data_IF_028564759067
#
_entry.id   IF_028564759067
#
_cell.length_a   1.000
_cell.length_b   1.000
_cell.length_c   1.000
_cell.angle_alpha   90.00
_cell.angle_beta   90.00
_cell.angle_gamma   90.00
#
_symmetry.space_group_name_H-M   'P 1'
#
loop_
_entity.id
_entity.type
_entity.pdbx_description
1 polymer ?
#
# COMPACT_ATOMS: atom_id res chain seq x y z
N UNK A 1 7.76 31.60 15.65
CA UNK A 1 7.28 30.51 15.96
C UNK A 1 5.66 30.18 16.10
N UNK A 2 5.22 30.71 16.95
CA UNK A 2 3.90 31.13 17.50
C UNK A 2 2.94 31.25 16.20
N UNK A 3 2.92 31.76 15.17
CA UNK A 3 2.17 31.83 13.46
C UNK A 3 2.02 30.87 13.16
N UNK A 4 3.29 29.94 13.02
CA UNK A 4 3.37 28.47 12.48
C UNK A 4 2.30 27.50 13.11
N UNK A 5 2.36 27.62 14.64
CA UNK A 5 1.94 26.64 15.66
C UNK A 5 0.40 26.94 15.19
N UNK A 6 -0.13 28.49 15.46
CA UNK A 6 -1.17 29.02 15.16
C UNK A 6 -1.86 28.74 13.73
N UNK A 7 -1.53 28.44 12.54
CA UNK A 7 -1.82 27.83 11.37
C UNK A 7 -1.91 26.16 11.52
N UNK A 8 -0.66 25.68 12.30
CA UNK A 8 -0.89 24.14 12.08
C UNK A 8 -2.28 24.14 12.67
N UNK A 9 -2.34 24.68 14.37
CA UNK A 9 -3.84 24.33 15.13
C UNK A 9 -4.70 24.54 14.69
N UNK A 10 -4.91 25.87 13.70
CA UNK A 10 -6.18 25.95 13.06
C UNK A 10 -6.21 24.83 11.86
N UNK A 11 -5.25 24.52 11.29
CA UNK A 11 -5.69 23.38 10.58
C UNK A 11 -5.88 21.82 10.82
N UNK A 12 -5.37 21.20 11.60
CA UNK A 12 -4.98 20.22 12.76
C UNK A 12 -6.74 20.29 12.98
N UNK A 13 -7.27 21.38 13.56
CA UNK A 13 -8.96 21.59 14.61
C UNK A 13 -10.10 21.25 12.51
N UNK A 14 -9.57 21.92 11.67
CA UNK A 14 -11.06 21.72 10.52
C UNK A 14 -10.44 19.93 10.22
N UNK A 15 -9.43 19.94 10.34
CA UNK A 15 -9.07 18.06 9.73
C UNK A 15 -10.09 17.51 10.85
N UNK A 16 -9.77 17.59 12.37
CA UNK A 16 -10.85 17.30 13.26
C UNK A 16 -12.45 17.17 13.07
N UNK A 17 -12.64 17.81 12.35
CA UNK A 17 -14.16 18.48 12.13
C UNK A 17 -14.70 17.32 11.01
N UNK A 18 -13.95 16.81 9.64
CA UNK A 18 -13.84 16.57 8.70
C UNK A 18 -13.59 15.35 8.61
N UNK A 19 -12.74 14.17 9.32
CA UNK A 19 -12.43 12.94 9.68
C UNK A 19 -13.48 12.28 10.49
N UNK A 20 -13.16 10.81 10.61
CA UNK A 20 -13.54 9.91 11.09
C UNK A 20 -13.44 10.06 12.88
N UNK A 21 -14.38 10.68 13.68
CA UNK A 21 -14.01 10.78 15.34
C UNK A 21 -13.55 9.86 16.15
N UNK A 22 -13.39 8.57 15.45
CA UNK A 22 -13.02 7.06 15.92
C UNK A 22 -11.27 7.15 15.84
N UNK A 23 -10.80 8.12 14.93
CA UNK A 23 -9.53 7.91 14.80
C UNK A 23 -9.03 8.77 15.21
N UNK A 24 -9.57 9.99 15.83
CA UNK A 24 -8.81 11.38 16.69
C UNK A 24 -7.63 10.97 17.65
N UNK A 25 -8.23 9.77 18.66
CA UNK A 25 -7.07 9.40 19.59
C UNK A 25 -5.80 8.48 19.53
N UNK A 26 -5.75 8.31 18.21
CA UNK A 26 -5.20 7.15 17.72
C UNK A 26 -3.52 7.40 17.77
N UNK A 27 -3.13 7.78 18.32
CA UNK A 27 -1.49 8.02 18.15
C UNK A 27 -0.67 8.44 16.74
N UNK A 28 -0.69 7.53 15.37
CA UNK A 28 0.17 7.58 14.84
C UNK A 28 -0.64 7.77 13.74
N UNK A 29 -2.14 8.23 13.41
CA UNK A 29 -3.01 7.89 12.84
C UNK A 29 -3.36 9.62 12.66
N UNK A 30 -3.82 10.34 13.81
CA UNK A 30 -4.67 11.23 14.28
C UNK A 30 -4.19 12.51 13.62
N UNK A 31 -3.11 12.80 13.22
CA UNK A 31 -2.42 14.18 12.86
C UNK A 31 -1.46 13.78 11.52
N UNK A 32 -2.52 15.08 10.41
CA UNK A 32 -1.33 14.96 9.14
C UNK A 32 -0.02 15.03 8.82
N UNK A 33 0.54 15.94 10.29
CA UNK A 33 2.10 16.45 10.50
C UNK A 33 2.78 15.17 10.15
N UNK A 34 2.28 14.17 11.25
CA UNK A 34 2.35 12.51 11.19
C UNK A 34 2.91 11.93 9.55
N UNK A 35 2.01 11.85 9.11
CA UNK A 35 2.19 11.26 7.73
C UNK A 35 3.27 11.66 6.84
N UNK A 36 3.25 13.50 7.06
CA UNK A 36 4.02 14.41 6.16
C UNK A 36 5.68 13.85 7.01
N UNK A 37 5.53 14.01 8.01
CA UNK A 37 7.42 13.75 8.21
C UNK A 37 7.59 12.55 8.35
N UNK A 38 6.46 11.04 8.17
CA UNK A 38 7.31 10.10 7.79
C UNK A 38 7.75 10.53 6.42
N UNK A 39 6.96 10.20 5.14
CA UNK A 39 7.09 10.41 3.95
C UNK A 39 8.49 11.59 3.47
N UNK A 40 8.28 12.13 4.07
CA UNK A 40 9.25 13.48 3.59
C UNK A 40 10.64 12.58 4.15
N UNK A 41 10.41 12.22 5.77
CA UNK A 41 12.03 11.15 6.40
C UNK A 41 12.30 10.02 4.91
N UNK A 42 11.36 9.32 4.82
CA UNK A 42 11.31 8.41 4.17
C UNK A 42 12.07 8.72 2.70
N UNK A 43 11.61 10.16 1.67
CA UNK A 43 11.87 10.14 0.78
C UNK A 43 13.81 10.84 0.76
N UNK A 44 13.97 11.24 1.98
CA UNK A 44 14.85 12.63 2.14
C UNK A 44 15.97 11.08 2.99
N UNK A 45 15.97 9.92 2.96
CA UNK A 45 16.34 9.19 3.20
C UNK A 45 16.88 8.13 2.11
N UNK A 46 15.80 7.95 1.06
CA UNK A 46 15.99 6.84 -0.30
C UNK A 46 16.91 7.98 -1.38
N UNK A 47 16.67 9.21 -1.66
CA UNK A 47 17.01 9.81 -2.33
C UNK A 47 18.09 10.85 -2.13
N UNK A 48 18.46 10.99 -1.01
CA UNK A 48 20.08 11.81 -0.91
C UNK A 48 20.94 10.89 0.81
N UNK A 49 20.43 10.76 1.66
CA UNK A 49 20.51 10.38 3.06
C UNK A 49 21.62 9.44 2.55
N UNK A 50 20.35 7.65 2.38
CA UNK A 50 21.02 6.47 2.09
C UNK A 50 21.79 6.11 0.81
N UNK A 51 21.85 6.84 -0.10
CA UNK A 51 23.31 6.97 -1.24
C UNK A 51 24.52 7.68 -0.66
N UNK A 52 24.34 8.85 0.34
CA UNK A 52 25.61 8.99 0.46
C UNK A 52 26.12 8.32 1.53
N UNK A 53 25.50 7.88 2.62
CA UNK A 53 26.15 6.90 3.30
C UNK A 53 26.42 5.93 3.03
N UNK A 54 26.17 5.33 1.91
CA UNK A 54 26.85 3.66 0.90
C UNK A 54 27.65 4.30 -0.10
N UNK A 55 27.96 5.41 -0.28
CA UNK A 55 28.95 5.77 -1.53
C UNK A 55 30.25 5.19 -0.99
N UNK A 56 30.95 5.46 0.33
CA UNK A 56 32.23 4.50 0.19
C UNK A 56 32.58 3.31 1.29
N UNK A 57 30.76 2.48 1.31
CA UNK A 57 30.88 1.90 2.00
C UNK A 57 30.68 0.02 0.67
N UNK A 58 30.96 -0.70 1.70
CA UNK A 58 30.58 -2.22 0.57
C UNK A 58 28.98 -2.32 0.74
N UNK A 59 28.46 -2.63 -0.43
CA UNK A 59 27.07 -3.51 -0.12
C UNK A 59 26.73 -4.55 1.23
N UNK A 60 26.02 -4.43 2.14
CA UNK A 60 25.59 -4.98 3.47
C UNK A 60 24.61 -6.42 2.69
N UNK A 61 25.76 -7.42 3.70
CA UNK A 61 24.95 -8.75 3.60
C UNK A 61 23.41 -8.54 4.20
N UNK A 62 22.70 -8.70 3.78
CA UNK A 62 21.40 -8.59 4.58
C UNK A 62 20.37 -9.54 4.70
N UNK A 63 21.10 -11.00 3.92
CA UNK A 63 20.62 -11.59 3.63
C UNK A 63 19.21 -12.19 4.41
N UNK A 64 19.90 -12.66 5.86
CA UNK A 64 18.92 -13.05 6.53
C UNK A 64 18.09 -12.34 7.36
N UNK A 65 18.14 -10.87 7.33
CA UNK A 65 17.34 -9.78 7.76
C UNK A 65 16.37 -9.94 6.46
N UNK A 66 16.56 -9.73 5.55
CA UNK A 66 15.35 -10.22 4.51
C UNK A 66 14.67 -11.13 4.44
N UNK A 67 14.89 -12.34 4.85
CA UNK A 67 14.16 -13.64 4.97
C UNK A 67 13.61 -13.77 6.50
N UNK A 68 14.38 -12.93 7.26
CA UNK A 68 13.08 -12.83 8.55
C UNK A 68 11.88 -11.31 8.32
N UNK A 69 12.05 -10.54 7.40
CA UNK A 69 11.41 -9.45 7.06
C UNK A 69 9.92 -9.94 5.84
N UNK A 70 10.74 -11.26 5.31
CA UNK A 70 10.09 -11.38 4.46
C UNK A 70 8.98 -12.14 4.77
N UNK A 71 8.88 -13.35 5.62
CA UNK A 71 8.18 -14.26 6.52
C UNK A 71 7.55 -13.07 7.43
N UNK A 72 8.01 -11.76 7.94
CA UNK A 72 6.76 -11.41 8.80
C UNK A 72 6.08 -10.68 7.73
N UNK A 73 6.57 -9.97 6.94
CA UNK A 73 5.47 -9.30 5.96
C UNK A 73 4.32 -11.03 5.32
N UNK A 74 5.09 -11.91 4.88
CA UNK A 74 3.71 -12.65 4.62
C UNK A 74 3.09 -13.34 5.67
N UNK A 75 3.20 -12.99 7.10
CA UNK A 75 1.80 -13.46 8.45
C UNK A 75 1.41 -12.33 8.32
N UNK A 76 1.36 -10.94 8.70
CA UNK A 76 0.93 -10.33 8.83
C UNK A 76 0.19 -9.04 7.40
N UNK A 77 0.51 -9.75 6.07
CA UNK A 77 -0.75 -9.85 5.15
C UNK A 77 -2.08 -11.26 5.40
N UNK A 78 -1.17 -12.24 5.41
CA UNK A 78 -2.17 -13.46 5.70
C UNK A 78 -3.05 -12.94 7.02
N UNK A 79 -2.91 -12.33 7.97
CA UNK A 79 -3.53 -11.68 9.14
C UNK A 79 -4.55 -11.05 8.75
N UNK A 80 -4.16 -9.57 7.78
CA UNK A 80 -5.39 -8.69 7.12
C UNK A 80 -6.09 -9.20 5.93
N UNK A 81 -5.80 -10.50 5.50
CA UNK A 81 -7.06 -11.52 4.32
C UNK A 81 -7.56 -11.75 5.27
N UNK A 82 -7.59 -12.84 6.09
CA UNK A 82 -8.30 -13.35 7.26
C UNK A 82 -9.01 -12.23 7.59
N UNK A 83 -8.58 -11.37 8.47
CA UNK A 83 -9.49 -10.17 9.00
C UNK A 83 -10.61 -9.72 8.00
N UNK A 84 -10.39 -9.03 7.09
CA UNK A 84 -11.01 -8.44 5.83
C UNK A 84 -11.82 -9.67 5.53
N UNK A 85 -11.42 -10.98 5.15
CA UNK A 85 -12.39 -11.74 4.79
C UNK A 85 -13.63 -12.09 5.66
N UNK A 86 -13.38 -12.48 6.83
CA UNK A 86 -14.25 -12.49 7.93
C UNK A 86 -15.02 -11.52 8.26
N UNK A 87 -14.65 -10.11 7.80
CA UNK A 87 -15.67 -8.72 8.16
C UNK A 87 -16.73 -9.31 7.11
N UNK A 88 -16.36 -9.29 5.62
CA UNK A 88 -16.88 -9.26 4.73
C UNK A 88 -18.07 -10.56 4.54
N UNK A 89 -17.59 -11.45 5.21
CA UNK A 89 -18.58 -12.68 5.26
C UNK A 89 -19.57 -12.62 6.28
N UNK A 90 -19.37 -11.77 7.50
CA UNK A 90 -20.24 -11.49 8.65
C UNK A 90 -21.22 -10.79 8.44
N UNK A 91 -20.99 -9.82 7.43
CA UNK A 91 -22.29 -9.35 6.84
C UNK A 91 -22.71 -9.66 5.63
N UNK A 92 -24.21 -9.80 5.58
CA UNK A 92 -24.94 -10.60 4.60
C UNK A 92 -24.84 -10.11 3.17
N UNK A 93 -23.66 -10.18 2.67
CA UNK A 93 -23.37 -8.72 1.21
C UNK A 93 -23.36 -9.00 0.56
N UNK A 94 -23.85 -8.26 -0.42
CA UNK A 94 -24.17 -7.97 -1.50
C UNK A 94 -22.78 -7.41 -2.19
N UNK A 95 -22.48 -8.38 -3.05
CA UNK A 95 -21.02 -7.83 -4.05
C UNK A 95 -21.16 -6.98 -4.51
N UNK A 96 -22.59 -5.97 -4.85
CA UNK A 96 -22.67 -4.80 -5.44
C UNK A 96 -21.85 -3.42 -4.15
N UNK A 97 -22.66 -3.28 -3.64
CA UNK A 97 -22.10 -2.36 -2.18
C UNK A 97 -22.19 -2.35 -0.56
N UNK A 98 -21.05 -2.06 -0.27
CA UNK A 98 -21.31 -2.17 1.19
C UNK A 98 -20.78 -0.78 1.73
N UNK A 99 -21.46 -0.15 1.99
CA UNK A 99 -21.69 1.22 2.47
C UNK A 99 -21.17 1.41 4.02
N UNK A 100 -20.35 2.42 4.16
CA UNK A 100 -19.48 2.72 5.30
C UNK A 100 -20.72 3.22 6.13
N UNK A 101 -19.91 2.30 7.69
CA UNK A 101 -20.82 3.03 9.15
C UNK A 101 -19.98 3.31 9.98
N UNK A 102 -20.32 4.70 10.31
CA UNK A 102 -19.47 5.48 11.24
C UNK A 102 -19.93 4.88 12.45
N UNK A 103 -20.65 4.12 12.96
CA UNK A 103 -20.96 3.93 14.47
C UNK A 103 -19.51 3.04 15.06
N UNK A 104 -19.85 2.90 16.52
CA UNK A 104 -18.98 2.02 17.67
C UNK A 104 -19.52 0.73 17.11
N UNK A 105 -19.97 -0.20 16.27
CA UNK A 105 -20.17 -1.50 16.23
C UNK A 105 -18.96 -2.37 16.33
N UNK A 106 -19.10 -3.39 16.79
CA UNK A 106 -18.35 -4.40 16.95
C UNK A 106 -17.33 -4.38 15.22
N UNK A 107 -18.28 -4.70 14.17
CA UNK A 107 -17.55 -4.70 13.43
C UNK A 107 -17.00 -3.59 12.68
N UNK A 108 -17.51 -2.44 12.89
CA UNK A 108 -17.07 -0.88 12.42
C UNK A 108 -15.55 -0.94 13.28
N UNK A 109 -15.68 -0.94 14.60
CA UNK A 109 -14.05 -1.08 15.23
C UNK A 109 -13.41 -2.10 15.01
N UNK A 110 -13.74 -3.19 14.07
CA UNK A 110 -12.95 -4.15 13.52
C UNK A 110 -12.46 -3.92 12.27
N UNK A 111 -13.45 -3.48 11.95
CA UNK A 111 -12.55 -2.48 10.32
C UNK A 111 -11.63 -1.56 10.51
N UNK A 112 -11.57 -0.74 11.43
CA UNK A 112 -10.99 0.09 11.87
C UNK A 112 -9.62 -0.21 11.93
N UNK A 113 -9.39 -1.17 13.37
CA UNK A 113 -8.01 -2.00 13.70
C UNK A 113 -7.56 -2.54 12.67
N UNK A 114 -7.88 -3.66 11.90
CA UNK A 114 -7.38 -4.31 10.69
C UNK A 114 -6.99 -2.85 9.83
N UNK A 115 -8.04 -1.22 9.68
CA UNK A 115 -7.08 -0.39 8.72
C UNK A 115 -5.58 0.14 9.25
N UNK A 116 -5.90 0.14 10.64
CA UNK A 116 -4.72 0.72 11.36
C UNK A 116 -3.49 -0.33 11.14
N UNK A 117 -3.71 -1.38 11.21
CA UNK A 117 -2.80 -2.96 10.95
C UNK A 117 -2.24 -3.02 9.56
N UNK A 118 -3.24 -2.31 8.43
CA UNK A 118 -2.58 -2.28 7.12
C UNK A 118 -1.79 -0.87 6.72
N UNK A 119 -2.24 -0.31 7.53
CA UNK A 119 -1.44 1.32 7.35
C UNK A 119 -0.19 1.06 8.05
N UNK A 120 0.13 0.01 9.41
CA UNK A 120 1.58 0.07 10.15
C UNK A 120 2.20 -1.01 8.71
N UNK A 121 1.69 -1.71 8.24
CA UNK A 121 2.18 -2.79 7.29
C UNK A 121 2.86 -1.97 5.63
N UNK A 122 2.04 -1.39 5.88
CA UNK A 122 2.55 0.23 4.41
C UNK A 122 3.86 1.07 4.82
N UNK A 123 3.80 1.18 5.78
CA UNK A 123 5.44 1.49 6.11
C UNK A 123 5.94 0.80 6.69
N UNK A 124 5.91 -0.50 6.70
CA UNK A 124 6.62 -1.34 6.80
C UNK A 124 7.37 -1.86 5.65
N UNK A 125 6.46 -2.04 4.63
CA UNK A 125 6.26 -2.14 3.35
C UNK A 125 7.79 -0.66 2.78
N UNK A 126 7.84 0.12 3.15
CA UNK A 126 9.11 1.44 2.78
C UNK A 126 10.31 0.59 3.46
N UNK A 127 10.56 -0.24 4.21
CA UNK A 127 12.24 -0.92 4.22
C UNK A 127 12.59 -1.56 3.18
N UNK A 128 11.52 -2.22 2.31
CA UNK A 128 11.60 -2.76 1.00
C UNK A 128 13.24 -1.75 0.29
N UNK A 129 12.80 -0.60 0.04
CA UNK A 129 13.26 0.44 -0.39
C UNK A 129 14.76 0.95 0.29
N UNK A 130 14.94 0.81 1.27
CA UNK A 130 15.93 0.62 2.53
C UNK A 130 16.68 -0.63 2.36
N UNK A 131 15.99 -1.43 2.22
CA UNK A 131 17.06 -2.52 1.31
C UNK A 131 18.02 -2.83 0.43
N UNK A 132 16.90 -1.97 -0.69
CA UNK A 132 17.40 -1.52 -1.68
C UNK A 132 19.13 -1.09 -2.23
N UNK A 133 18.74 0.42 -1.36
CA UNK A 133 20.30 1.19 -0.74
C UNK A 133 21.07 0.13 -0.37
N UNK A 134 20.90 -0.19 0.86
CA UNK A 134 22.01 -0.93 1.80
C UNK A 134 22.62 -1.78 1.29
N UNK A 135 21.93 -2.43 0.04
CA UNK A 135 22.71 -3.63 -0.81
C UNK A 135 23.33 -2.83 -1.89
N UNK A 136 22.75 -1.00 -2.23
CA UNK A 136 23.61 -1.16 -3.57
C UNK A 136 22.88 -0.79 -4.47
N UNK A 137 21.84 -2.00 -4.56
CA UNK A 137 20.87 -2.20 -5.46
C UNK A 137 19.77 -1.20 -6.15
N UNK A 138 20.65 0.33 -6.83
CA UNK A 138 19.93 1.41 -7.05
C UNK A 138 19.01 1.12 -8.40
N UNK A 139 19.42 0.31 -9.22
CA UNK A 139 18.53 -0.19 -10.39
C UNK A 139 17.03 -0.66 -10.01
N UNK A 140 16.91 -0.92 -8.91
CA UNK A 140 15.19 -1.57 -8.47
C UNK A 140 14.86 -0.23 -7.44
N UNK A 141 15.15 1.09 -7.09
CA UNK A 141 14.66 2.07 -7.11
C UNK A 141 14.42 3.29 -8.17
N UNK A 142 13.07 2.04 -8.95
CA UNK A 142 12.69 2.78 -9.76
C UNK A 142 11.40 4.24 -9.28
N UNK A 143 11.53 5.08 -10.16
CA UNK A 143 9.98 5.67 -10.02
C UNK A 143 8.51 5.49 -9.79
N UNK A 144 8.39 4.32 -10.55
CA UNK A 144 7.12 3.11 -10.24
C UNK A 144 6.99 2.59 -8.79
N UNK A 145 8.40 2.15 -8.26
CA UNK A 145 8.49 1.98 -7.05
C UNK A 145 8.68 2.86 -6.03
N UNK A 146 8.74 3.80 -6.35
CA UNK A 146 9.03 5.14 -5.23
C UNK A 146 7.93 5.99 -5.10
N UNK A 147 7.08 6.21 -6.57
CA UNK A 147 5.52 6.75 -6.75
C UNK A 147 4.65 5.82 -5.77
N UNK A 148 4.71 4.82 -6.25
CA UNK A 148 3.79 3.40 -5.18
C UNK A 148 3.75 3.67 -3.81
N UNK A 149 4.88 3.61 -3.70
CA UNK A 149 5.53 3.08 -1.84
C UNK A 149 4.58 4.70 -0.90
N UNK A 150 5.00 5.79 -1.86
CA UNK A 150 4.61 7.29 -1.31
C UNK A 150 3.25 7.41 -1.10
N UNK A 151 2.67 6.86 -2.67
CA UNK A 151 1.54 7.10 -2.69
C UNK A 151 0.51 6.20 -1.72
N UNK A 152 0.78 5.08 -1.89
CA UNK A 152 0.22 4.33 -1.15
C UNK A 152 0.26 4.33 0.64
N UNK A 153 1.32 5.21 1.13
CA UNK A 153 1.31 5.59 1.95
C UNK A 153 0.39 6.84 2.56
N UNK A 154 0.36 7.76 1.94
CA UNK A 154 -0.50 8.91 1.76
C UNK A 154 -1.88 8.33 1.77
N UNK A 155 -2.01 7.86 0.65
CA UNK A 155 -3.33 7.26 0.17
C UNK A 155 -4.38 6.15 1.02
N UNK A 156 -3.46 5.75 1.68
CA UNK A 156 -3.80 4.80 2.66
C UNK A 156 -4.56 5.30 3.89
N UNK A 157 -3.37 6.37 4.50
CA UNK A 157 -3.43 7.13 6.01
C UNK A 157 -4.70 8.26 5.29
N UNK A 158 -5.14 9.06 4.31
CA UNK A 158 -6.66 9.53 3.56
C UNK A 158 -7.35 8.32 3.98
N UNK A 159 -7.51 7.19 2.86
CA UNK A 159 -8.46 6.38 3.46
C UNK A 159 -8.66 5.73 4.96
N UNK A 160 -8.03 5.69 5.52
CA UNK A 160 -8.27 5.71 7.08
C UNK A 160 -8.82 6.64 7.78
N UNK A 161 -9.05 7.97 7.58
CA UNK A 161 -9.11 8.88 7.97
C UNK A 161 -10.51 9.30 7.75
N UNK A 162 -11.00 9.05 6.75
CA UNK A 162 -12.53 9.11 5.53
C UNK A 162 -13.26 8.17 5.71
N UNK A 163 -12.74 6.81 4.66
CA UNK A 163 -13.70 5.54 4.41
C UNK A 163 -12.95 4.35 4.94
N UNK A 164 -12.40 4.04 6.51
CA UNK A 164 -12.17 2.66 6.95
C UNK A 164 -12.91 1.77 7.18
N UNK A 165 -13.35 0.85 6.21
CA UNK A 165 -14.44 0.17 6.31
C UNK A 165 -15.16 -0.06 5.33
N UNK A 166 -16.36 -0.92 4.81
CA UNK A 166 -17.05 -0.41 3.63
C UNK A 166 -16.52 -0.91 2.31
N UNK A 167 -16.70 -0.40 1.21
CA UNK A 167 -16.16 -0.80 0.20
C UNK A 167 -14.29 -1.10 0.18
N UNK A 168 -13.89 -0.11 1.20
CA UNK A 168 -12.61 -0.50 1.05
C UNK A 168 -11.81 -1.31 1.71
N UNK A 169 -12.41 -2.36 2.61
CA UNK A 169 -12.13 -3.59 2.80
C UNK A 169 -12.02 -4.33 1.92
N UNK A 170 -12.39 -4.51 0.66
CA UNK A 170 -11.49 -4.88 -0.61
C UNK A 170 -9.91 -4.25 -1.01
N UNK A 171 -10.22 -3.95 -0.93
CA UNK A 171 -8.42 -3.02 -1.27
C UNK A 171 -7.52 -3.87 -0.10
N UNK A 172 -7.71 -4.28 1.60
CA UNK A 172 -7.16 -4.98 2.17
C UNK A 172 -7.24 -5.98 2.03
N UNK A 173 -7.96 -6.85 1.55
CA UNK A 173 -8.21 -8.29 1.28
C UNK A 173 -7.68 -8.28 -0.04
N UNK A 174 -7.85 -8.05 -1.37
CA UNK A 174 -6.86 -8.18 -2.94
C UNK A 174 -5.70 -7.56 -2.52
N UNK A 175 -5.44 -6.65 -1.76
CA UNK A 175 -3.83 -6.48 -1.84
C UNK A 175 -2.76 -7.08 -0.90
N UNK A 176 -3.50 -7.73 0.23
CA UNK A 176 -2.75 -7.91 0.91
C UNK A 176 -2.43 -9.65 0.26
N UNK A 177 -3.56 -10.12 -0.33
CA UNK A 177 -3.35 -11.51 -0.51
C UNK A 177 -2.28 -11.24 -1.54
N UNK A 178 -2.51 -10.40 -2.74
CA UNK A 178 -0.91 -10.15 -3.75
C UNK A 178 0.13 -10.50 -2.83
N UNK A 179 0.43 -8.99 -2.10
CA UNK A 179 1.29 -9.15 -1.13
C UNK A 179 2.28 -10.07 -0.51
N UNK A 180 0.98 -11.32 0.26
CA UNK A 180 1.39 -12.57 0.62
C UNK A 180 2.11 -13.41 -0.42
N UNK A 181 1.52 -13.53 -1.74
CA UNK A 181 2.28 -14.01 -2.84
C UNK A 181 3.45 -13.70 -3.30
N UNK A 182 4.11 -11.94 -3.75
CA UNK A 182 5.00 -11.48 -3.51
C UNK A 182 6.00 -11.81 -2.71
N UNK A 183 5.51 -11.45 -1.50
CA UNK A 183 6.21 -11.54 -0.08
C UNK A 183 7.25 -13.14 -0.34
N UNK A 184 6.32 -13.78 -0.31
CA UNK A 184 6.77 -15.20 -0.39
C UNK A 184 7.36 -15.78 -1.35
N UNK A 185 7.15 -14.87 -2.94
CA UNK A 185 8.48 -15.35 -3.71
C UNK A 185 9.70 -14.19 -3.24
N UNK A 186 9.63 -13.04 -2.85
CA UNK A 186 11.08 -12.75 -2.68
C UNK A 186 11.41 -13.54 -1.53
N UNK A 187 11.06 -14.31 -0.62
CA UNK A 187 11.48 -15.01 0.50
C UNK A 187 12.26 -15.92 -0.05
N UNK A 188 12.25 -16.39 -1.22
CA UNK A 188 12.53 -17.86 -1.90
C UNK A 188 13.40 -16.75 -2.81
N UNK A 189 13.63 -16.16 -3.25
CA UNK A 189 14.30 -15.56 -4.16
C UNK A 189 15.78 -14.66 -3.19
N UNK A 190 14.92 -15.13 -1.82
CA UNK A 190 16.37 -14.59 -1.07
C UNK A 190 17.57 -15.80 -0.06
N UNK A 191 16.23 -17.01 -0.32
CA UNK A 191 16.95 -18.27 0.32
C UNK A 191 17.90 -18.98 -1.01
N UNK A 192 16.99 -18.78 -2.10
CA UNK A 192 17.72 -19.85 -3.57
C UNK A 192 18.05 -18.43 -4.90
N UNK A 193 19.18 -18.11 -4.81
CA UNK A 193 19.34 -17.64 -6.23
C UNK A 193 18.88 -18.27 -7.56
N UNK A 194 18.55 -19.32 -7.44
CA UNK A 194 17.63 -20.24 -8.44
C UNK A 194 16.41 -19.41 -8.69
N UNK A 195 15.93 -19.11 -7.59
CA UNK A 195 14.24 -18.52 -7.74
C UNK A 195 14.55 -16.89 -8.57
N UNK A 196 15.44 -16.20 -7.89
CA UNK A 196 16.02 -14.86 -8.42
C UNK A 196 15.84 -14.83 -9.89
N UNK A 197 16.56 -16.25 -10.73
CA UNK A 197 16.39 -15.80 -12.11
C UNK A 197 15.40 -16.55 -12.78
N UNK A 198 14.04 -17.00 -12.25
CA UNK A 198 12.85 -17.60 -13.00
C UNK A 198 12.30 -16.72 -13.26
N UNK A 199 12.25 -15.87 -14.54
CA UNK A 199 11.62 -15.33 -15.14
C UNK A 199 9.69 -15.35 -15.18
N UNK A 200 10.03 -16.77 -15.51
CA UNK A 200 7.85 -17.43 -15.06
C UNK A 200 7.45 -16.60 -13.94
N UNK A 201 8.00 -16.96 -13.02
CA UNK A 201 7.87 -17.13 -11.63
C UNK A 201 7.47 -15.21 -11.25
N UNK A 202 8.32 -14.22 -12.02
CA UNK A 202 8.13 -12.70 -12.54
C UNK A 202 7.09 -12.28 -12.99
N UNK A 203 6.73 -13.16 -13.78
CA UNK A 203 5.92 -12.12 -14.95
C UNK A 203 4.53 -12.66 -14.81
N UNK A 204 4.14 -14.23 -14.55
CA UNK A 204 3.26 -14.46 -13.23
C UNK A 204 2.58 -12.96 -12.05
N UNK A 205 4.02 -13.27 -11.17
CA UNK A 205 3.28 -11.97 -10.11
C UNK A 205 3.44 -10.72 -10.80
N UNK A 206 3.92 -10.07 -11.85
CA UNK A 206 3.29 -8.88 -12.35
C UNK A 206 1.98 -9.00 -13.33
N UNK A 207 1.68 -9.89 -13.44
CA UNK A 207 0.19 -10.46 -13.92
C UNK A 207 -0.79 -10.48 -12.84
N UNK A 208 -0.50 -10.93 -11.77
CA UNK A 208 -1.21 -10.94 -11.06
C UNK A 208 -1.70 -9.24 -10.12
N UNK A 209 -0.53 -8.54 -10.13
CA UNK A 209 -0.49 -7.34 -9.76
C UNK A 209 -1.54 -6.75 -10.86
N UNK A 210 -1.24 -6.60 -11.95
CA UNK A 210 -2.22 -5.70 -13.28
C UNK A 210 -3.84 -6.56 -12.86
N UNK A 211 -3.60 -7.34 -12.83
CA UNK A 211 -5.55 -8.23 -12.43
C UNK A 211 -5.69 -7.58 -10.91
N UNK A 212 -5.03 -7.27 -10.31
CA UNK A 212 -5.53 -6.54 -9.23
C UNK A 212 -6.15 -5.27 -9.20
N UNK A 213 -5.23 -4.47 -10.06
CA UNK A 213 -5.22 -2.77 -10.45
C UNK A 213 -6.49 -3.23 -11.20
N UNK A 214 -6.51 -3.52 -12.25
CA UNK A 214 -7.58 -3.40 -12.90
C UNK A 214 -8.95 -3.90 -12.32
N UNK A 215 -9.00 -4.94 -11.40
CA UNK A 215 -9.96 -5.32 -10.56
C UNK A 215 -10.36 -4.18 -9.38
N UNK A 216 -9.59 -3.83 -8.64
CA UNK A 216 -9.34 -2.35 -8.03
C UNK A 216 -10.39 -1.52 -9.09
N UNK A 217 -9.71 -0.87 -10.23
CA UNK A 217 -10.17 -0.10 -10.78
C UNK A 217 -11.83 -0.28 -11.65
N UNK A 218 -12.34 -1.44 -11.67
CA UNK A 218 -13.92 -1.72 -11.87
C UNK A 218 -14.66 -1.48 -10.79
N UNK A 219 -14.11 -2.01 -9.92
CA UNK A 219 -15.16 -1.96 -8.45
C UNK A 219 -15.25 -0.59 -8.21
N UNK A 220 -14.38 0.00 -7.82
CA UNK A 220 -14.54 1.47 -7.56
C UNK A 220 -15.28 2.73 -8.60
N UNK A 221 -14.71 2.23 -10.21
CA UNK A 221 -15.85 2.65 -11.11
C UNK A 221 -17.39 2.09 -10.88
N UNK A 222 -17.46 1.06 -10.49
CA UNK A 222 -18.58 0.53 -10.50
C UNK A 222 -19.95 1.04 -9.50
N UNK A 223 -18.80 1.76 -8.29
CA UNK A 223 -20.23 2.58 -7.68
C UNK A 223 -20.44 3.78 -8.09
N UNK A 224 -19.87 4.26 -9.33
CA UNK A 224 -20.72 5.72 -9.41
C UNK A 224 -22.07 4.68 -10.13
N UNK A 225 -21.89 3.67 -10.85
CA UNK A 225 -23.44 3.44 -11.54
C UNK A 225 -24.18 2.75 -10.50
N UNK A 226 -23.94 2.90 -9.35
CA UNK A 226 -24.92 2.44 -7.88
C UNK A 226 -25.38 3.82 -7.34
N UNK A 227 -26.60 4.16 -7.86
CA UNK A 227 -27.48 5.28 -7.15
C UNK A 227 -27.25 5.15 -5.79
N UNK A 228 -27.96 4.13 -4.98
CA UNK A 228 -28.50 3.33 -3.87
C UNK A 228 -27.18 3.10 -2.89
N UNK A 229 -25.77 2.97 -3.58
CA UNK A 229 -24.82 3.15 -2.30
C UNK A 229 -24.27 4.57 -1.92
N UNK A 230 -24.02 4.41 -0.37
CA UNK A 230 -23.98 5.50 0.35
C UNK A 230 -22.42 5.34 0.42
N UNK A 231 -21.57 5.45 -0.75
CA UNK A 231 -20.13 5.11 -0.45
C UNK A 231 -19.91 6.78 -0.99
N UNK A 232 -18.88 7.27 -0.20
CA UNK A 232 -18.34 8.61 -0.70
C UNK A 232 -17.93 8.48 -2.20
N UNK A 233 -18.21 8.74 -3.42
CA UNK A 233 -18.43 8.68 -4.73
C UNK A 233 -16.99 9.54 -5.09
N UNK A 234 -16.14 10.82 -4.18
CA UNK A 234 -15.44 11.63 -4.93
C UNK A 234 -13.85 10.56 -4.04
N UNK A 235 -14.14 9.78 -2.99
CA UNK A 235 -12.95 8.99 -2.73
C UNK A 235 -13.20 7.79 -3.54
N UNK A 236 -14.02 7.31 -3.86
CA UNK A 236 -14.03 6.12 -5.11
C UNK A 236 -13.61 6.53 -6.11
N UNK A 237 -13.47 8.09 -6.96
CA UNK A 237 -13.21 8.88 -8.09
C UNK A 237 -11.82 8.85 -7.70
N UNK A 238 -11.08 9.05 -6.64
CA UNK A 238 -9.80 9.40 -6.33
C UNK A 238 -8.58 7.98 -6.53
N UNK A 239 -9.46 6.46 -6.07
CA UNK A 239 -9.38 5.59 -6.02
C UNK A 239 -9.29 4.93 -7.08
N UNK A 240 -10.40 4.93 -8.05
CA UNK A 240 -10.41 4.35 -9.16
C UNK A 240 -8.79 4.94 -9.97
N UNK A 241 -9.02 6.27 -10.37
CA UNK A 241 -7.74 7.30 -10.71
C UNK A 241 -6.69 6.51 -10.70
N UNK A 242 -6.35 6.79 -9.35
CA UNK A 242 -4.93 6.37 -8.89
C UNK A 242 -4.68 4.38 -9.17
N UNK A 243 -5.97 4.03 -9.18
CA UNK A 243 -5.73 2.32 -10.40
C UNK A 243 -5.64 2.31 -11.19
N UNK A 244 -6.10 3.18 -11.97
CA UNK A 244 -6.01 3.36 -13.70
C UNK A 244 -4.74 3.38 -14.12
N UNK A 245 -4.14 4.46 -13.45
CA UNK A 245 -2.54 4.98 -13.45
C UNK A 245 -1.64 4.35 -12.96
N UNK A 246 -1.38 3.33 -11.48
CA UNK A 246 -1.09 2.05 -11.28
C UNK A 246 -0.81 1.05 -12.37
N UNK A 247 -1.94 0.62 -13.07
CA UNK A 247 -2.11 -0.34 -14.09
C UNK A 247 -1.31 0.21 -15.15
N UNK A 248 -1.49 1.62 -15.66
CA UNK A 248 -0.91 1.91 -17.43
C UNK A 248 0.69 1.91 -16.66
N UNK A 249 1.56 2.03 -15.71
CA UNK A 249 2.91 2.10 -15.07
C UNK A 249 3.52 0.65 -15.08
N UNK A 250 2.26 -0.55 -14.45
CA UNK A 250 2.68 -1.77 -14.14
C UNK A 250 2.62 -2.59 -15.50
N UNK A 251 1.74 -1.79 -16.78
CA UNK A 251 1.95 -2.48 -17.91
C UNK A 251 2.76 -2.06 -19.35
N UNK A 252 3.67 -0.64 -18.96
CA UNK A 252 4.50 -0.18 -19.09
C UNK A 252 5.96 -1.06 -18.69
N UNK A 253 5.70 -1.38 -17.35
CA UNK A 253 6.64 -2.24 -16.81
C UNK A 253 6.79 -3.37 -17.73
N UNK A 254 6.04 -4.14 -17.59
CA UNK A 254 5.55 -5.27 -18.41
C UNK A 254 5.66 -5.30 -19.74
N UNK A 255 5.50 -4.74 -20.62
CA UNK A 255 6.00 -4.64 -21.94
C UNK A 255 7.52 -4.35 -22.30
N UNK A 256 8.43 -3.42 -21.23
CA UNK A 256 9.72 -3.10 -21.09
C UNK A 256 10.42 -4.25 -20.64
N UNK A 257 10.27 -4.98 -19.57
CA UNK A 257 10.84 -6.38 -18.82
C UNK A 257 10.78 -7.68 -19.90
N UNK A 258 9.54 -7.92 -20.29
CA UNK A 258 9.55 -9.39 -21.03
C UNK A 258 8.84 -9.39 -22.13
N UNK A 259 7.95 -8.39 -22.78
CA UNK A 259 7.73 -8.23 -24.45
C UNK A 259 8.79 -7.71 -25.23
N UNK A 260 9.29 -6.68 -25.36
CA UNK A 260 10.23 -5.69 -26.01
C UNK A 260 11.79 -6.79 -25.64
N UNK A 261 12.25 -7.21 -24.28
CA UNK A 261 13.74 -7.72 -24.21
C UNK A 261 13.08 -9.19 -24.85
N UNK A 262 12.11 -9.67 -25.03
CA UNK A 262 11.96 -11.00 -25.96
C UNK A 262 12.13 -10.80 -26.94
N UNK A 263 11.54 -9.58 -27.71
CA UNK A 263 11.42 -9.45 -29.18
C UNK A 263 13.56 -9.03 -29.53
N UNK A 264 14.30 -8.26 -28.60
CA UNK A 264 15.54 -8.55 -28.65
C UNK A 264 16.03 -9.44 -29.06
N UNK A 265 15.76 -11.18 -28.62
CA UNK A 265 16.63 -11.87 -28.22
C UNK A 265 16.16 -12.78 -29.57
N UNK A 266 15.42 -12.88 -29.85
CA UNK A 266 15.08 -13.26 -30.96
C UNK A 266 15.09 -12.82 -32.60
#
# INVERSE_FOLDING_TARGET
>A
MSLILRKLCHYTWNWTSLGDSRIHELWILGKPVQIVAITTTYLYFVLKLGPQLMKNRKAFDIKMLMMVYNVLQIVLNAYIVYGCYSLLTESWVSWKCFPMEYSNSLHSRKALDLGQIFFLLKVFDLFDTVFFILRKSYRQVTFLHLYHHTCMLVGIWGGIQFVCGGESLWIGLVNATVHTIMFTYYFFAAYDPRWKDNLTAKKILTQLQLVQFLFFFLKFSYSFIQMDCDYPKIISYLFATQNLFMFCLFLDFYYKAYIRQKKNKE
#
